data_IF_331679865341
#
_entry.id   IF_331679865341
#
_cell.length_a   1.000
_cell.length_b   1.000
_cell.length_c   1.000
_cell.angle_alpha   90.00
_cell.angle_beta   90.00
_cell.angle_gamma   90.00
#
_symmetry.space_group_name_H-M   'P 1'
#
loop_
_entity.id
_entity.type
_entity.pdbx_description
1 polymer ?
#
# COMPACT_ATOMS: atom_id res chain seq x y z
N UNK A 1 -32.35 -10.62 -8.59
CA UNK A 1 -30.98 -9.71 -7.82
C UNK A 1 -31.12 -8.08 -8.01
N UNK A 2 -31.67 -7.68 -7.17
CA UNK A 2 -31.32 -6.13 -7.47
C UNK A 2 -29.66 -6.22 -7.45
N UNK A 3 -28.96 -6.06 -8.04
CA UNK A 3 -27.54 -5.71 -8.11
C UNK A 3 -26.81 -4.78 -7.29
N UNK A 4 -26.13 -4.90 -5.64
CA UNK A 4 -25.65 -3.95 -4.95
C UNK A 4 -24.92 -3.61 -5.92
N UNK A 5 -24.67 -1.98 -6.26
CA UNK A 5 -23.88 -0.78 -7.15
C UNK A 5 -23.02 -0.42 -5.62
N UNK A 6 -21.29 -1.17 -6.34
CA UNK A 6 -20.46 -0.90 -5.58
C UNK A 6 -19.88 0.86 -5.77
N UNK A 7 -19.44 1.58 -5.64
CA UNK A 7 -19.12 2.81 -5.83
C UNK A 7 -17.35 2.78 -5.17
N UNK A 8 -16.90 2.63 -6.00
CA UNK A 8 -15.15 2.70 -5.93
C UNK A 8 -14.23 4.23 -6.43
N UNK A 9 -13.89 4.96 -5.62
CA UNK A 9 -13.33 6.05 -5.69
C UNK A 9 -11.65 5.96 -5.34
N UNK A 10 -10.58 6.55 -6.26
CA UNK A 10 -9.41 6.62 -6.46
C UNK A 10 -9.23 8.26 -5.96
N UNK A 11 -8.37 7.92 -4.92
CA UNK A 11 -7.79 8.81 -4.00
C UNK A 11 -6.03 9.83 -4.31
N UNK A 12 -5.05 8.24 -5.47
CA UNK A 12 -3.93 9.07 -5.33
C UNK A 12 -3.42 8.07 -6.88
N UNK A 13 -2.74 8.68 -7.42
CA UNK A 13 -2.17 8.06 -8.76
C UNK A 13 -0.64 7.69 -8.59
N UNK A 14 -0.24 8.71 -7.33
CA UNK A 14 1.23 8.04 -7.04
C UNK A 14 1.67 9.07 -5.81
N UNK A 15 3.12 8.63 -4.82
CA UNK A 15 3.49 8.66 -3.91
C UNK A 15 3.65 10.37 -4.26
N UNK A 16 2.83 11.71 -3.32
CA UNK A 16 3.24 12.73 -3.58
C UNK A 16 2.05 13.70 -4.01
N UNK A 17 0.88 12.81 -4.55
CA UNK A 17 -0.56 13.24 -5.10
C UNK A 17 -1.17 14.06 -4.16
N UNK A 18 -2.33 14.93 -4.43
CA UNK A 18 -3.43 16.09 -3.72
C UNK A 18 -3.75 15.13 -2.55
N UNK A 19 -2.96 15.60 -1.39
CA UNK A 19 -3.84 15.46 0.07
C UNK A 19 -5.33 15.91 0.33
N UNK A 20 -5.44 16.59 -0.44
CA UNK A 20 -6.95 17.10 -0.45
C UNK A 20 -8.51 16.15 -0.77
N UNK A 21 -7.81 14.73 -1.80
CA UNK A 21 -8.71 13.81 -2.40
C UNK A 21 -9.57 13.08 -1.49
N UNK A 22 -8.99 13.07 -0.39
CA UNK A 22 -9.90 12.12 0.53
C UNK A 22 -11.06 12.60 1.42
N UNK A 23 -10.90 14.29 1.71
CA UNK A 23 -11.72 14.63 2.22
C UNK A 23 -12.80 15.46 1.19
N UNK A 24 -12.46 14.95 -0.34
CA UNK A 24 -13.01 16.09 -1.28
C UNK A 24 -14.26 14.27 -1.68
N UNK A 25 -13.65 13.39 -1.69
CA UNK A 25 -14.15 11.98 -1.51
C UNK A 25 -15.78 11.87 -0.39
N UNK A 26 -14.98 12.12 0.04
CA UNK A 26 -15.84 11.86 1.94
C UNK A 26 -16.72 12.57 2.07
N UNK A 27 -16.83 13.82 1.09
CA UNK A 27 -18.14 14.93 1.20
C UNK A 27 -18.98 14.44 0.74
N UNK A 28 -18.91 13.94 -0.66
CA UNK A 28 -20.32 13.56 -1.67
C UNK A 28 -20.70 12.14 -0.81
N UNK A 29 -20.56 11.83 0.55
CA UNK A 29 -20.84 10.37 1.10
C UNK A 29 -21.73 9.20 0.30
N UNK A 30 -20.95 9.06 -1.14
CA UNK A 30 -21.63 8.07 -1.90
C UNK A 30 -20.55 7.59 -2.70
N UNK A 31 -19.78 7.34 -1.36
CA UNK A 31 -18.50 6.15 -2.30
C UNK A 31 -18.34 4.89 -0.62
N UNK A 32 -18.11 3.62 -1.26
CA UNK A 32 -18.09 2.82 -0.89
C UNK A 32 -15.97 2.28 0.14
N UNK A 33 -15.43 2.35 -1.25
CA UNK A 33 -14.24 2.39 -1.25
C UNK A 33 -13.33 3.31 -1.35
N UNK A 34 -12.34 3.51 -0.88
CA UNK A 34 -11.08 4.52 -1.70
C UNK A 34 -10.14 3.72 -1.89
N UNK A 35 -9.58 4.20 -2.79
CA UNK A 35 -8.10 3.27 -3.41
C UNK A 35 -7.32 4.31 -3.26
N UNK A 36 -5.81 3.95 -2.85
CA UNK A 36 -4.56 4.50 -3.50
C UNK A 36 -3.42 4.05 -3.79
N UNK A 37 -3.12 4.61 -5.00
CA UNK A 37 -1.68 4.19 -5.39
C UNK A 37 -0.45 4.84 -5.17
N UNK A 38 0.25 4.24 -4.22
CA UNK A 38 1.43 5.15 -3.97
C UNK A 38 2.41 4.64 -4.53
N UNK A 39 2.61 3.40 -5.54
CA UNK A 39 4.09 2.33 -6.05
C UNK A 39 3.89 2.93 -6.80
N UNK A 40 5.89 3.28 -7.35
CA UNK A 40 5.85 3.17 -8.51
C UNK A 40 7.59 2.43 -8.11
N UNK A 41 8.25 2.35 -9.23
CA UNK A 41 9.48 1.07 -9.69
C UNK A 41 10.16 2.16 -9.02
N UNK A 42 10.77 3.91 -8.70
CA UNK A 42 11.64 4.60 -8.33
C UNK A 42 11.15 4.54 -6.97
N UNK A 43 9.74 4.85 -6.18
CA UNK A 43 9.42 4.67 -5.21
C UNK A 43 9.66 3.44 -4.19
N UNK A 44 9.81 2.14 -4.79
CA UNK A 44 9.98 1.14 -4.11
C UNK A 44 11.57 1.40 -3.36
N UNK A 45 12.23 1.90 -4.46
CA UNK A 45 14.16 1.58 -4.69
C UNK A 45 14.16 2.95 -3.19
N UNK A 46 13.82 3.69 -2.63
CA UNK A 46 13.63 4.65 -1.81
C UNK A 46 13.27 4.19 -0.57
N UNK A 47 12.19 3.00 -1.02
CA UNK A 47 11.43 3.03 0.50
C UNK A 47 12.18 1.69 0.77
N UNK A 48 13.15 0.98 0.13
CA UNK A 48 14.38 0.10 0.35
C UNK A 48 15.16 0.25 1.25
N UNK A 49 15.91 1.60 0.19
CA UNK A 49 16.94 2.89 1.09
C UNK A 49 16.70 2.86 2.26
N UNK A 50 15.26 3.87 2.78
CA UNK A 50 15.00 3.87 3.87
C UNK A 50 14.94 2.76 4.61
N UNK A 51 14.00 1.68 4.46
CA UNK A 51 14.06 0.54 5.23
C UNK A 51 15.52 -0.05 5.75
N UNK A 52 16.59 -0.35 5.11
CA UNK A 52 18.14 0.11 5.16
C UNK A 52 18.83 0.36 5.91
N UNK A 53 18.12 1.46 6.22
CA UNK A 53 18.80 2.77 7.33
C UNK A 53 18.11 2.53 8.69
N UNK A 54 16.57 2.56 8.34
CA UNK A 54 15.47 2.41 9.54
C UNK A 54 14.22 1.03 9.54
N UNK A 55 14.42 0.13 9.85
CA UNK A 55 13.81 -0.93 10.18
C UNK A 55 12.34 -0.66 10.39
N UNK A 56 11.86 0.32 10.81
CA UNK A 56 10.48 0.35 11.19
C UNK A 56 9.72 1.45 9.97
N UNK A 57 10.76 1.93 9.12
CA UNK A 57 10.80 2.82 7.51
C UNK A 57 10.14 1.92 6.53
N UNK A 58 10.50 2.43 5.15
CA UNK A 58 10.10 1.68 3.80
C UNK A 58 8.18 1.69 3.64
N UNK A 59 7.68 2.84 4.09
CA UNK A 59 6.43 2.89 3.54
C UNK A 59 5.89 4.21 3.59
N UNK A 60 4.84 4.52 2.84
CA UNK A 60 4.59 6.15 2.66
C UNK A 60 3.99 6.92 4.13
N UNK A 61 4.95 7.62 5.07
CA UNK A 61 4.45 8.44 6.05
C UNK A 61 3.54 9.17 6.09
N UNK A 62 3.10 9.88 4.85
CA UNK A 62 2.32 11.02 4.79
C UNK A 62 1.16 9.89 4.46
N UNK A 63 0.82 9.02 4.07
CA UNK A 63 -0.58 7.99 3.91
C UNK A 63 -1.38 8.02 5.71
N UNK A 64 -0.41 7.58 6.21
CA UNK A 64 -0.86 7.68 7.70
C UNK A 64 -1.17 9.27 8.55
N UNK A 65 -0.32 10.14 8.06
CA UNK A 65 -0.38 11.16 8.93
C UNK A 65 -1.34 12.53 8.15
N UNK A 66 -1.19 12.42 6.63
CA UNK A 66 -1.68 13.26 5.92
C UNK A 66 -3.48 13.08 5.28
N UNK A 67 -2.97 11.32 4.84
CA UNK A 67 -4.61 11.14 4.21
C UNK A 67 -5.22 10.34 5.19
N UNK A 68 -4.75 9.93 5.75
CA UNK A 68 -6.00 9.09 7.07
C UNK A 68 -5.70 9.18 8.27
N UNK A 69 -4.69 9.75 8.96
CA UNK A 69 -5.24 11.05 10.22
C UNK A 69 -5.92 11.85 10.40
N UNK A 70 -6.55 12.13 9.74
CA UNK A 70 -7.02 13.79 9.43
C UNK A 70 -8.61 13.12 8.92
N UNK A 71 -8.78 12.51 8.74
CA UNK A 71 -10.05 11.25 8.13
C UNK A 71 -10.31 10.42 8.27
N UNK A 72 -10.31 9.57 9.49
CA UNK A 72 -9.86 8.10 10.41
C UNK A 72 -12.01 7.98 10.77
N UNK A 73 -11.79 9.52 11.63
CA UNK A 73 -13.00 9.47 12.19
C UNK A 73 -14.47 9.62 11.20
N UNK A 74 -14.19 10.21 9.92
CA UNK A 74 -15.52 10.27 8.56
C UNK A 74 -15.31 8.73 8.33
N UNK A 75 -13.95 8.59 8.14
CA UNK A 75 -14.16 6.80 7.47
C UNK A 75 -15.04 5.94 8.23
N UNK A 76 -14.69 6.17 9.63
CA UNK A 76 -15.34 5.44 10.61
C UNK A 76 -16.81 5.43 10.92
N UNK A 77 -17.17 7.09 10.51
CA UNK A 77 -18.36 7.41 10.54
C UNK A 77 -19.69 6.72 9.55
N UNK A 78 -18.61 6.44 8.02
CA UNK A 78 -19.71 6.49 6.82
C UNK A 78 -19.48 5.14 6.66
N UNK A 79 -18.34 4.28 7.44
CA UNK A 79 -18.07 2.62 7.04
C UNK A 79 -17.11 2.53 5.55
N UNK A 80 -16.71 4.04 5.20
CA UNK A 80 -16.20 3.79 3.53
C UNK A 80 -14.64 3.02 4.06
N UNK A 81 -14.65 2.16 3.70
CA UNK A 81 -13.27 1.26 3.17
C UNK A 81 -12.22 1.28 2.47
N UNK A 82 -10.66 1.66 3.15
CA UNK A 82 -9.50 1.92 2.06
C UNK A 82 -8.72 0.74 1.76
N UNK A 83 -8.24 1.10 0.64
CA UNK A 83 -7.58 0.20 -0.24
C UNK A 83 -5.93 0.58 -0.48
N UNK A 84 -5.13 0.23 0.01
CA UNK A 84 -4.00 1.13 -0.54
C UNK A 84 -2.83 0.23 -0.72
N UNK A 85 -1.78 0.67 -1.54
CA UNK A 85 -0.75 -0.32 -1.79
C UNK A 85 0.64 1.17 -0.71
N UNK A 86 0.39 1.83 -0.25
CA UNK A 86 1.05 2.47 0.94
C UNK A 86 2.09 2.27 1.76
N UNK A 87 1.62 0.45 1.75
CA UNK A 87 2.57 0.02 2.94
C UNK A 87 4.04 -0.04 2.04
N UNK A 88 4.18 -0.50 0.56
CA UNK A 88 5.86 0.13 0.21
C UNK A 88 6.32 -1.83 0.48
N UNK A 89 8.01 -1.16 0.76
CA UNK A 89 8.83 -2.27 1.34
C UNK A 89 8.40 -2.64 2.68
N UNK A 90 7.97 -1.75 3.56
CA UNK A 90 7.24 -2.45 5.12
C UNK A 90 5.92 -2.21 5.28
N UNK A 91 4.87 -2.99 4.64
CA UNK A 91 3.63 -3.19 4.99
C UNK A 91 3.21 -3.01 6.03
N UNK A 92 3.94 -4.10 7.13
CA UNK A 92 3.71 -4.25 8.45
C UNK A 92 3.71 -2.99 9.26
N UNK A 93 4.59 -2.46 8.89
CA UNK A 93 5.25 -1.31 9.85
C UNK A 93 4.01 -0.26 9.54
N UNK A 94 3.31 -0.29 8.21
CA UNK A 94 2.63 0.46 7.99
C UNK A 94 1.30 -0.05 8.67
N UNK A 95 0.81 -0.68 8.83
CA UNK A 95 -0.68 -1.38 9.50
C UNK A 95 -0.52 -0.96 10.93
N UNK A 96 0.73 -1.21 11.48
CA UNK A 96 1.07 -1.10 12.46
C UNK A 96 1.00 0.74 13.24
N UNK A 97 1.48 1.65 12.49
CA UNK A 97 1.40 2.60 12.43
C UNK A 97 -0.22 3.14 12.41
N UNK A 98 -0.90 3.14 11.14
CA UNK A 98 -2.29 3.10 11.24
C UNK A 98 -3.51 2.65 12.53
N UNK A 99 -3.04 1.11 13.14
CA UNK A 99 -3.43 0.92 14.68
C UNK A 99 -2.77 1.62 15.56
N UNK A 100 -2.50 2.40 15.56
CA UNK A 100 -1.51 3.49 16.07
C UNK A 100 -2.88 4.38 16.69
N UNK A 101 -2.41 4.96 15.32
CA UNK A 101 -3.27 6.47 14.58
C UNK A 101 -4.89 5.79 15.51
N UNK A 102 -5.09 4.40 15.12
CA UNK A 102 -7.08 4.41 15.11
C UNK A 102 -6.88 4.39 16.80
N UNK A 103 -6.04 3.58 17.89
CA UNK A 103 -6.25 3.31 19.02
C UNK A 103 -6.43 5.04 19.54
N UNK A 104 -5.27 5.91 19.07
CA UNK A 104 -5.28 7.20 19.55
C UNK A 104 -6.54 7.76 19.75
N UNK A 105 -7.33 7.55 18.20
CA UNK A 105 -8.38 8.19 18.02
C UNK A 105 -9.82 7.84 18.82
N UNK A 106 -9.15 6.72 19.81
CA UNK A 106 -10.54 5.69 20.29
C UNK A 106 -11.57 5.10 19.23
N UNK A 107 -11.14 4.85 18.03
CA UNK A 107 -11.50 3.72 16.89
C UNK A 107 -11.33 2.81 17.25
N UNK A 108 -12.12 1.41 16.31
CA UNK A 108 -12.29 -0.09 16.28
C UNK A 108 -12.07 -0.48 15.26
N UNK A 109 -11.64 0.70 14.04
CA UNK A 109 -11.46 0.75 12.40
C UNK A 109 -10.31 -0.86 12.78
N UNK A 110 -10.83 -1.68 11.89
CA UNK A 110 -10.13 -2.69 11.73
C UNK A 110 -8.60 -2.96 9.83
N UNK A 111 -7.61 -2.86 10.54
CA UNK A 111 -6.35 -3.20 9.70
C UNK A 111 -5.85 -4.37 9.41
N UNK A 112 -5.94 -4.95 7.90
CA UNK A 112 -5.63 -5.98 7.05
C UNK A 112 -4.49 -5.78 6.48
N UNK A 113 -3.52 -6.69 6.29
CA UNK A 113 -1.88 -6.11 6.20
C UNK A 113 -2.04 -7.97 5.25
N UNK A 114 -1.47 -7.28 3.79
CA UNK A 114 -1.00 -8.59 2.77
C UNK A 114 0.17 -8.44 2.54
N UNK A 115 0.68 -9.27 2.78
CA UNK A 115 2.23 -10.21 2.89
C UNK A 115 2.41 -11.32 1.71
N UNK A 116 3.68 -11.52 1.32
CA UNK A 116 4.08 -11.87 0.70
C UNK A 116 4.36 -11.85 -1.25
N UNK A 117 4.66 -10.38 -1.09
CA UNK A 117 5.21 -10.30 -2.37
C UNK A 117 6.81 -10.46 -2.34
N UNK A 118 7.47 -9.77 -1.41
CA UNK A 118 8.29 -9.64 -0.75
C UNK A 118 9.57 -10.88 -1.03
N UNK A 119 10.00 -11.16 -2.01
CA UNK A 119 11.12 -12.18 -3.08
C UNK A 119 12.44 -12.21 -2.70
N UNK A 120 13.10 -10.87 -1.69
CA UNK A 120 14.52 -10.57 -1.41
C UNK A 120 15.45 -11.60 -1.15
N UNK A 121 14.90 -12.50 -0.19
CA UNK A 121 14.92 -13.88 0.12
C UNK A 121 15.77 -15.25 -0.63
N UNK A 122 14.72 -14.74 -2.20
CA UNK A 122 15.22 -15.97 -3.42
C UNK A 122 16.12 -15.51 -4.56
N UNK A 123 16.52 -13.98 -4.15
CA UNK A 123 17.43 -13.03 -5.21
C UNK A 123 18.10 -13.93 -6.05
N UNK A 124 19.00 -14.88 -5.84
CA UNK A 124 19.90 -16.16 -5.77
C UNK A 124 19.24 -17.21 -6.78
N UNK A 125 17.85 -17.36 -6.66
CA UNK A 125 17.25 -17.89 -7.71
C UNK A 125 16.52 -17.55 -8.48
N UNK A 126 16.52 -16.24 -8.37
CA UNK A 126 15.63 -15.41 -9.29
C UNK A 126 16.90 -15.07 -10.48
N UNK A 127 18.34 -14.93 -10.01
CA UNK A 127 19.51 -14.41 -10.77
C UNK A 127 19.77 -15.34 -11.62
N UNK A 128 19.83 -17.19 -11.05
CA UNK A 128 19.84 -18.04 -11.65
C UNK A 128 19.23 -18.57 -12.96
N UNK A 129 17.79 -17.69 -13.16
CA UNK A 129 16.94 -17.80 -14.14
C UNK A 129 17.57 -17.06 -15.04
N UNK A 130 18.24 -16.50 -15.17
CA UNK A 130 19.07 -16.04 -16.45
C UNK A 130 17.71 -14.32 -16.72
N UNK A 131 17.28 -13.91 -16.19
CA UNK A 131 16.10 -13.14 -16.88
C UNK A 131 16.85 -11.63 -17.01
N UNK A 132 16.46 -11.01 -18.54
CA UNK A 132 16.85 -10.00 -18.76
C UNK A 132 15.79 -9.16 -18.43
N UNK A 133 16.43 -7.76 -18.66
CA UNK A 133 15.57 -6.76 -18.61
C UNK A 133 14.50 -6.67 -19.70
N UNK A 134 13.44 -6.44 -19.45
CA UNK A 134 12.57 -6.24 -20.54
C UNK A 134 12.76 -5.28 -21.51
N UNK A 135 13.68 -4.43 -21.60
CA UNK A 135 13.27 -3.06 -22.76
C UNK A 135 14.99 -2.84 -23.29
N UNK A 136 15.96 -3.03 -22.40
CA UNK A 136 17.11 -2.87 -22.73
C UNK A 136 17.81 -4.61 -23.21
N UNK A 137 17.21 -5.21 -22.98
CA UNK A 137 17.61 -7.06 -22.59
C UNK A 137 19.30 -7.07 -21.60
N UNK A 138 19.30 -6.23 -20.91
CA UNK A 138 20.37 -6.13 -20.29
C UNK A 138 20.26 -7.45 -18.80
N UNK A 139 21.29 -7.86 -18.87
CA UNK A 139 21.45 -8.65 -17.82
C UNK A 139 21.09 -8.50 -16.59
N UNK A 140 20.48 -9.53 -15.62
CA UNK A 140 20.23 -9.55 -14.41
C UNK A 140 21.41 -9.12 -13.56
N UNK A 141 20.99 -7.56 -12.65
CA UNK A 141 22.09 -6.57 -11.97
C UNK A 141 22.87 -7.93 -11.07
N UNK A 142 23.82 -7.30 -10.50
CA UNK A 142 24.89 -7.79 -9.26
C UNK A 142 24.07 -8.23 -8.14
N UNK A 143 23.74 -9.40 -7.82
CA UNK A 143 22.97 -9.83 -6.89
C UNK A 143 22.77 -9.21 -5.56
N UNK A 144 24.05 -8.80 -5.26
CA UNK A 144 24.50 -8.27 -4.12
C UNK A 144 23.96 -6.44 -4.15
N UNK A 145 23.79 -5.69 -5.32
CA UNK A 145 23.03 -4.44 -5.20
C UNK A 145 21.58 -4.74 -5.23
N UNK A 146 20.71 -5.98 -5.69
CA UNK A 146 19.39 -5.52 -5.73
C UNK A 146 18.83 -5.20 -4.47
N UNK A 147 18.57 -4.15 -4.50
CA UNK A 147 17.85 -3.83 -2.88
C UNK A 147 16.27 -4.28 -2.54
N UNK A 148 15.55 -4.75 -3.29
CA UNK A 148 13.97 -5.12 -3.50
C UNK A 148 13.71 -6.40 -4.72
N UNK A 149 13.01 -7.18 -4.56
CA UNK A 149 12.50 -7.64 -5.20
C UNK A 149 11.15 -8.35 -4.87
N UNK A 150 10.05 -7.41 -5.64
CA UNK A 150 8.72 -7.78 -5.49
C UNK A 150 7.85 -8.60 -6.29
N UNK A 151 6.93 -9.10 -5.83
CA UNK A 151 5.81 -9.86 -6.54
C UNK A 151 4.64 -8.86 -6.72
N UNK A 152 3.93 -8.90 -7.68
CA UNK A 152 2.48 -8.68 -8.34
C UNK A 152 1.65 -9.79 -7.56
N UNK A 153 0.67 -9.59 -6.65
CA UNK A 153 -0.06 -10.61 -6.00
C UNK A 153 -1.16 -10.81 -6.28
N UNK A 154 -2.03 -9.49 -6.95
CA UNK A 154 -3.43 -8.86 -7.65
C UNK A 154 -3.76 -8.84 -6.52
N UNK A 155 -5.72 -9.20 -7.04
CA UNK A 155 -6.48 -8.85 -6.52
C UNK A 155 -7.31 -9.54 -5.44
N UNK A 156 -6.83 -11.03 -5.49
CA UNK A 156 -7.72 -12.22 -4.68
C UNK A 156 -7.16 -12.07 -2.92
N UNK A 157 -6.06 -11.33 -2.55
CA UNK A 157 -5.86 -11.14 -1.67
C UNK A 157 -6.23 -10.12 -0.61
N UNK A 158 -6.46 -9.09 -1.85
CA UNK A 158 -6.99 -7.85 -1.21
C UNK A 158 -8.73 -8.52 -0.71
N UNK A 159 -9.42 -8.97 -1.64
CA UNK A 159 -10.64 -9.16 -1.84
C UNK A 159 -10.50 -10.77 -0.27
N UNK A 160 -10.21 -11.08 0.02
CA UNK A 160 -9.52 -11.79 1.31
C UNK A 160 -9.79 -11.43 2.09
N UNK A 161 -8.61 -10.22 2.20
CA UNK A 161 -8.55 -9.35 3.71
C UNK A 161 -10.15 -8.14 3.96
N UNK A 162 -11.00 -7.79 2.67
CA UNK A 162 -12.04 -7.11 2.81
C UNK A 162 -12.93 -7.75 3.11
N UNK A 163 -13.23 -9.28 2.92
CA UNK A 163 -13.99 -10.45 3.34
C UNK A 163 -13.88 -10.64 5.24
N UNK A 164 -12.60 -10.85 5.32
CA UNK A 164 -11.99 -11.46 6.77
C UNK A 164 -12.41 -9.78 8.04
N UNK A 165 -12.18 -9.14 7.40
CA UNK A 165 -11.93 -7.91 8.19
C UNK A 165 -10.59 -7.74 8.82
#
# INVERSE_FOLDING_TARGET
MSGKVIRIAGASGFWGDATRSTPQLLKDENVDFIVYDYLAEITMSIMARARAKNPDAGYALDFVSAAMKPNLKEIARQGVRIVSNAGGVNPQACANALRGVIADLGLSLKVACILGDDMISQRDKVAAHGYKEMFSGDDFPDVEKVASINAYLGAFPVARALKEG
#
